data_IF_344080950925
#
_entry.id   IF_344080950925
#
_cell.length_a   1.000
_cell.length_b   1.000
_cell.length_c   1.000
_cell.angle_alpha   90.00
_cell.angle_beta   90.00
_cell.angle_gamma   90.00
#
_symmetry.space_group_name_H-M   'P 1'
#
loop_
_entity.id
_entity.type
_entity.pdbx_description
1 polymer ?
#
# COMPACT_ATOMS: atom_id res chain seq x y z
N UNK A 1 -38.09 -17.88 22.23
CA UNK A 1 -37.76 -16.59 22.11
C UNK A 1 -36.56 -16.65 21.59
N UNK A 2 -36.62 -16.78 20.16
CA UNK A 2 -35.91 -16.72 19.37
C UNK A 2 -35.73 -15.05 18.70
N UNK A 3 -34.40 -14.76 18.79
CA UNK A 3 -34.48 -12.87 18.39
C UNK A 3 -33.02 -13.14 17.14
N UNK A 4 -33.54 -13.34 16.00
CA UNK A 4 -32.81 -12.54 15.11
C UNK A 4 -32.62 -11.27 15.16
N UNK A 5 -31.33 -10.65 15.04
CA UNK A 5 -31.30 -9.34 14.76
C UNK A 5 -30.54 -9.37 13.11
N UNK A 6 -31.44 -9.14 12.44
CA UNK A 6 -31.42 -8.61 10.80
C UNK A 6 -30.56 -7.56 10.99
N UNK A 7 -29.64 -7.48 10.02
CA UNK A 7 -28.80 -6.62 9.68
C UNK A 7 -29.50 -6.34 8.06
N UNK A 8 -30.31 -5.69 7.83
CA UNK A 8 -30.77 -5.23 7.12
C UNK A 8 -30.63 -3.70 6.30
N UNK A 9 -29.44 -3.28 5.79
CA UNK A 9 -28.91 -1.72 5.42
C UNK A 9 -27.86 -1.93 4.46
N UNK A 10 -28.75 -2.28 3.17
CA UNK A 10 -28.47 -1.67 1.50
C UNK A 10 -28.18 -0.59 1.81
N UNK A 11 -27.23 0.22 1.35
CA UNK A 11 -27.43 1.89 0.71
C UNK A 11 -25.85 1.12 0.33
N UNK A 12 -25.96 1.67 -1.28
CA UNK A 12 -24.98 1.62 -2.50
C UNK A 12 -24.81 2.96 -2.71
N UNK A 13 -23.57 3.26 -2.29
CA UNK A 13 -22.93 4.83 -3.06
C UNK A 13 -22.97 4.70 -4.72
N UNK A 14 -23.83 5.48 -5.60
CA UNK A 14 -23.91 4.99 -6.94
C UNK A 14 -22.62 5.73 -7.89
N UNK A 15 -22.69 5.13 -9.26
CA UNK A 15 -21.54 5.62 -10.03
C UNK A 15 -21.08 6.52 -10.03
N UNK A 16 -19.41 6.51 -9.65
CA UNK A 16 -18.64 8.27 -9.61
C UNK A 16 -18.35 8.74 -10.98
N UNK A 17 -19.03 9.68 -11.22
CA UNK A 17 -18.33 10.52 -12.67
C UNK A 17 -17.08 10.74 -13.17
N UNK A 18 -16.42 9.83 -13.67
CA UNK A 18 -14.88 10.29 -14.20
C UNK A 18 -14.59 11.89 -14.14
N UNK A 19 -14.03 12.16 -12.63
CA UNK A 19 -13.40 13.74 -12.89
C UNK A 19 -12.08 13.86 -13.80
N UNK A 20 -12.34 14.61 -14.88
CA UNK A 20 -11.21 14.86 -15.77
C UNK A 20 -10.34 15.86 -15.39
N UNK A 21 -9.37 15.43 -16.12
CA UNK A 21 -7.90 15.38 -15.24
C UNK A 21 -7.29 17.30 -15.19
N UNK A 22 -7.00 17.44 -14.04
CA UNK A 22 -6.37 18.85 -13.69
C UNK A 22 -4.51 18.06 -13.59
N UNK A 23 -3.81 18.75 -14.73
CA UNK A 23 -2.40 18.86 -15.19
C UNK A 23 -1.95 19.86 -13.60
N UNK A 24 -1.14 18.44 -13.31
CA UNK A 24 0.32 18.77 -12.36
C UNK A 24 1.18 18.86 -12.98
N UNK A 25 1.50 20.40 -13.58
CA UNK A 25 2.18 21.42 -13.94
C UNK A 25 2.54 22.67 -13.23
N UNK A 26 4.01 23.16 -12.85
CA UNK A 26 4.64 24.37 -12.39
C UNK A 26 3.87 25.20 -11.63
N UNK A 27 4.10 25.22 -10.14
CA UNK A 27 4.80 26.17 -9.11
C UNK A 27 3.69 27.12 -9.04
N UNK A 28 3.15 26.63 -7.33
CA UNK A 28 2.14 27.69 -6.92
C UNK A 28 3.23 28.26 -5.50
N UNK A 29 3.21 29.50 -5.74
CA UNK A 29 4.94 29.59 -5.10
C UNK A 29 4.17 30.35 -3.64
N UNK A 30 2.93 30.33 -3.06
CA UNK A 30 1.70 30.79 -1.74
C UNK A 30 2.05 29.89 -0.69
N UNK A 31 2.09 28.65 -1.17
CA UNK A 31 2.26 27.39 -0.25
C UNK A 31 3.39 27.83 0.94
N UNK A 32 3.99 28.39 1.55
CA UNK A 32 5.14 28.30 2.03
C UNK A 32 4.92 30.03 2.68
N UNK A 33 3.58 29.53 3.67
CA UNK A 33 3.18 30.20 4.11
C UNK A 33 2.65 29.97 6.03
N UNK A 34 2.80 28.83 6.29
CA UNK A 34 2.47 27.78 7.49
C UNK A 34 3.75 28.46 8.19
N UNK A 35 3.82 29.23 9.03
CA UNK A 35 4.37 28.94 10.30
C UNK A 35 4.14 27.91 10.85
N UNK A 36 5.59 26.98 10.37
CA UNK A 36 5.74 25.95 11.40
C UNK A 36 5.62 26.11 12.78
N UNK A 37 4.70 26.06 13.26
CA UNK A 37 4.53 25.45 14.74
C UNK A 37 5.83 24.58 15.35
N UNK A 38 6.93 25.09 15.89
CA UNK A 38 7.75 24.05 16.34
C UNK A 38 6.87 22.79 16.80
N UNK A 39 7.48 21.69 15.77
CA UNK A 39 6.54 20.73 16.38
C UNK A 39 6.60 20.41 17.72
N UNK A 40 6.42 20.14 18.63
CA UNK A 40 6.72 20.20 19.77
C UNK A 40 7.80 18.54 19.88
N UNK A 41 8.72 18.57 20.81
CA UNK A 41 9.86 17.67 20.64
C UNK A 41 9.02 16.18 20.77
N UNK A 42 8.66 15.49 19.99
CA UNK A 42 8.23 14.09 20.16
C UNK A 42 8.73 13.14 21.49
N UNK A 43 9.42 13.89 22.34
CA UNK A 43 9.31 13.19 23.82
C UNK A 43 8.48 13.04 24.80
N UNK A 44 7.66 12.12 23.72
CA UNK A 44 6.41 11.41 24.14
C UNK A 44 7.53 10.26 25.49
N UNK A 45 7.53 11.20 26.76
CA UNK A 45 7.99 10.38 27.99
C UNK A 45 7.49 9.67 27.86
N UNK A 46 7.94 7.68 28.20
CA UNK A 46 7.47 7.35 28.63
C UNK A 46 6.32 7.11 29.78
N UNK A 47 5.92 8.13 30.33
CA UNK A 47 5.22 8.15 31.58
C UNK A 47 3.62 8.48 31.27
N UNK A 48 3.09 9.24 29.76
CA UNK A 48 2.18 9.72 30.01
C UNK A 48 0.93 8.74 29.39
N UNK A 49 0.19 7.48 30.34
CA UNK A 49 -0.78 7.22 29.75
C UNK A 49 -1.74 7.16 29.08
N UNK A 50 -2.13 7.65 27.86
CA UNK A 50 -3.45 7.71 27.11
C UNK A 50 -4.48 6.87 27.60
N UNK A 51 -5.30 7.42 27.67
CA UNK A 51 -6.93 6.64 28.99
C UNK A 51 -6.91 5.35 27.43
N UNK A 52 -6.50 4.22 27.93
CA UNK A 52 -6.80 2.77 27.16
C UNK A 52 -7.62 2.05 28.02
N UNK A 53 -8.39 1.17 27.49
CA UNK A 53 -8.90 -0.01 28.29
C UNK A 53 -7.94 -0.48 29.04
N UNK A 54 -8.34 -0.59 30.15
CA UNK A 54 -8.01 -1.30 31.71
C UNK A 54 -7.07 -2.51 31.36
N UNK A 55 -7.99 -3.10 30.67
CA UNK A 55 -7.37 -4.81 30.67
C UNK A 55 -6.17 -4.94 29.12
N UNK A 56 -6.06 -4.00 28.52
CA UNK A 56 -5.43 -3.60 27.13
C UNK A 56 -3.76 -3.08 27.05
N UNK A 57 -3.68 -2.28 28.51
CA UNK A 57 -2.45 -1.60 28.75
C UNK A 57 -1.52 -2.33 28.59
N UNK A 58 -1.30 -2.79 29.16
CA UNK A 58 -0.01 -3.70 29.30
C UNK A 58 0.54 -4.67 27.86
N UNK A 59 -0.84 -5.22 27.47
CA UNK A 59 -0.59 -6.16 26.38
C UNK A 59 0.11 -4.80 25.21
N UNK A 60 -0.42 -3.72 25.18
CA UNK A 60 -0.47 -2.50 23.74
C UNK A 60 1.16 -2.22 24.02
N UNK A 61 1.57 -2.03 25.06
CA UNK A 61 2.93 -1.26 25.35
C UNK A 61 3.60 -2.53 24.87
N UNK A 62 3.72 -4.27 25.18
CA UNK A 62 4.18 -5.02 24.32
C UNK A 62 4.52 -5.51 23.01
N UNK A 63 3.50 -4.58 23.05
CA UNK A 63 2.97 -5.16 20.88
C UNK A 63 3.85 -3.98 20.56
N UNK A 64 3.90 -2.55 21.00
CA UNK A 64 4.48 -1.52 19.98
C UNK A 64 6.07 -2.11 20.57
N UNK A 65 6.45 -2.24 21.20
CA UNK A 65 8.02 -2.54 21.12
C UNK A 65 8.15 -3.74 20.34
N UNK A 66 7.22 -4.62 20.03
CA UNK A 66 7.60 -5.58 19.04
C UNK A 66 7.35 -5.21 18.04
N UNK A 67 6.46 -4.75 17.64
CA UNK A 67 6.00 -3.76 15.82
C UNK A 67 7.33 -2.72 15.51
N UNK A 68 7.29 -1.71 16.59
CA UNK A 68 9.01 -1.30 16.65
C UNK A 68 10.17 -1.95 16.12
N UNK A 69 10.57 -3.33 16.57
CA UNK A 69 11.61 -3.42 16.82
C UNK A 69 11.40 -4.76 15.08
N UNK A 70 10.50 -5.16 14.70
CA UNK A 70 9.85 -5.46 13.24
C UNK A 70 9.92 -4.44 12.55
N UNK A 71 9.74 -3.33 12.50
CA UNK A 71 9.32 -2.51 11.94
C UNK A 71 11.09 -1.59 11.37
N UNK A 72 12.22 -1.47 12.19
CA UNK A 72 13.70 -1.23 12.43
C UNK A 72 14.31 -1.91 11.73
N UNK A 73 13.85 -3.54 11.59
CA UNK A 73 14.77 -4.72 10.93
C UNK A 73 13.98 -4.50 9.85
N UNK A 74 12.82 -4.42 9.43
CA UNK A 74 12.42 -4.19 8.12
C UNK A 74 13.12 -3.21 7.31
N UNK A 75 12.96 -1.82 7.91
CA UNK A 75 13.90 -0.60 7.29
C UNK A 75 14.95 -0.42 6.97
N UNK A 76 15.60 -1.29 7.96
CA UNK A 76 17.15 -1.32 7.63
C UNK A 76 17.15 -2.56 6.54
N UNK A 77 16.78 -3.67 6.89
CA UNK A 77 16.93 -4.53 5.59
C UNK A 77 16.17 -3.69 4.08
N UNK A 78 15.59 -3.05 4.55
CA UNK A 78 15.10 -2.30 2.85
C UNK A 78 16.60 -1.18 2.26
N UNK A 79 16.84 -0.65 3.28
CA UNK A 79 18.01 0.56 3.24
C UNK A 79 19.26 -0.70 2.72
N UNK A 80 19.87 -1.50 3.04
CA UNK A 80 20.46 -2.07 3.18
C UNK A 80 20.09 -2.73 1.60
N UNK A 81 19.50 -3.25 1.22
CA UNK A 81 18.95 -3.72 0.01
C UNK A 81 19.12 -2.97 -1.37
N UNK A 82 18.91 -1.33 -0.72
CA UNK A 82 19.16 0.05 -1.75
C UNK A 82 20.55 -0.05 -1.67
N UNK A 83 21.62 -0.03 -0.83
CA UNK A 83 23.08 0.07 -0.71
C UNK A 83 23.71 -0.84 -1.50
N UNK A 84 23.58 -2.01 -0.88
CA UNK A 84 24.89 -3.35 -1.62
C UNK A 84 24.47 -3.53 -2.94
N UNK A 85 22.88 -3.52 -3.52
CA UNK A 85 22.63 -3.85 -5.03
C UNK A 85 22.18 -5.26 -5.12
N UNK A 86 22.71 -5.84 -4.23
CA UNK A 86 22.25 -7.19 -3.34
C UNK A 86 21.21 -8.19 -2.82
N UNK A 87 19.71 -7.74 -3.50
CA UNK A 87 18.41 -7.53 -3.16
C UNK A 87 18.33 -9.24 -2.26
N UNK A 88 18.16 -8.78 -1.38
CA UNK A 88 17.27 -9.15 -0.24
C UNK A 88 16.12 -9.12 -0.34
N UNK A 89 14.78 -10.25 -0.63
CA UNK A 89 13.76 -10.15 -1.00
C UNK A 89 13.06 -9.20 -0.74
N UNK A 90 13.21 -8.11 0.43
CA UNK A 90 12.61 -7.39 0.66
C UNK A 90 12.98 -5.70 -0.25
N UNK A 91 13.47 -5.88 -0.75
CA UNK A 91 14.09 -4.94 -1.92
C UNK A 91 13.95 -4.62 -3.03
N UNK A 92 13.40 -5.96 -3.69
CA UNK A 92 13.41 -6.13 -4.97
C UNK A 92 11.87 -5.46 -5.79
N UNK A 93 12.34 -5.08 -6.70
CA UNK A 93 10.85 -4.15 -7.67
C UNK A 93 9.61 -5.07 -7.87
N UNK A 94 9.89 -6.53 -7.37
CA UNK A 94 8.82 -7.56 -7.64
C UNK A 94 9.27 -8.77 -6.29
N UNK A 95 7.81 -9.00 -5.86
CA UNK A 95 8.44 -9.97 -4.50
C UNK A 95 8.41 -10.98 -4.64
N UNK A 96 8.21 -11.98 -5.98
CA UNK A 96 9.14 -13.08 -6.53
C UNK A 96 9.24 -13.48 -8.01
N UNK A 97 10.35 -14.09 -7.90
CA UNK A 97 11.26 -14.35 -9.46
C UNK A 97 10.20 -15.02 -10.35
N UNK A 98 9.65 -16.14 -10.14
CA UNK A 98 8.65 -16.40 -10.85
C UNK A 98 7.89 -16.03 -11.28
N UNK A 99 6.62 -15.12 -10.65
CA UNK A 99 5.85 -14.21 -10.88
C UNK A 99 6.08 -12.75 -12.21
N UNK A 100 7.47 -12.64 -11.36
CA UNK A 100 8.47 -11.81 -12.68
C UNK A 100 8.07 -12.33 -14.25
N UNK A 101 9.14 -13.43 -14.07
CA UNK A 101 9.26 -14.39 -15.70
C UNK A 101 7.90 -14.67 -15.91
N UNK A 102 6.41 -15.10 -15.18
CA UNK A 102 5.15 -15.30 -15.61
C UNK A 102 4.93 -14.01 -16.43
N UNK A 103 5.04 -12.80 -15.53
CA UNK A 103 4.57 -11.70 -15.95
C UNK A 103 5.01 -11.11 -17.58
N UNK A 104 6.39 -11.43 -17.71
CA UNK A 104 7.35 -11.44 -19.07
C UNK A 104 6.58 -11.83 -20.32
N UNK A 105 6.49 -13.13 -19.75
CA UNK A 105 5.97 -14.47 -21.15
C UNK A 105 4.60 -14.20 -21.48
N UNK A 106 3.63 -13.29 -20.44
CA UNK A 106 2.26 -13.75 -21.14
C UNK A 106 2.51 -12.61 -22.34
N UNK A 107 1.99 -13.05 -23.64
CA UNK A 107 1.56 -12.28 -24.57
C UNK A 107 1.24 -10.87 -24.25
N UNK A 108 1.04 -9.69 -24.80
CA UNK A 108 0.02 -8.55 -24.34
C UNK A 108 -0.27 -7.93 -26.37
N UNK A 109 -1.23 -7.35 -25.57
CA UNK A 109 -2.19 -6.20 -26.64
C UNK A 109 -1.42 -4.69 -26.66
N UNK A 110 -2.09 -4.07 -27.76
CA UNK A 110 -1.76 -2.97 -28.14
C UNK A 110 -1.95 -2.14 -26.38
N UNK A 111 -1.09 -1.16 -26.18
CA UNK A 111 -1.07 -0.50 -24.35
C UNK A 111 -0.82 -1.04 -23.54
N UNK A 112 -0.13 -2.72 -23.64
CA UNK A 112 0.69 -3.35 -22.80
C UNK A 112 -0.13 -4.03 -21.61
N UNK A 113 -1.56 -3.93 -21.85
CA UNK A 113 -2.57 -4.71 -21.17
C UNK A 113 -2.08 -6.42 -21.50
N UNK A 114 -2.50 -7.26 -20.69
CA UNK A 114 -2.83 -8.72 -21.04
C UNK A 114 -4.06 -8.93 -21.81
N UNK A 115 -3.44 -9.66 -23.10
CA UNK A 115 -4.88 -10.39 -23.45
C UNK A 115 -5.43 -10.88 -23.05
N UNK A 116 -7.04 -10.63 -23.40
CA UNK A 116 -8.29 -11.43 -22.81
C UNK A 116 -8.19 -13.14 -23.26
N UNK A 117 -8.87 -14.07 -22.83
CA UNK A 117 -8.41 -15.00 -22.85
C UNK A 117 -9.24 -15.36 -24.52
N UNK A 118 -10.00 -14.51 -24.87
CA UNK A 118 -10.89 -14.71 -26.35
C UNK A 118 -9.94 -14.09 -27.22
N UNK A 119 -9.62 -12.95 -26.95
CA UNK A 119 -8.56 -11.87 -27.79
C UNK A 119 -7.15 -13.20 -28.01
N UNK A 120 -6.63 -13.91 -27.34
CA UNK A 120 -5.42 -14.84 -27.04
C UNK A 120 -5.65 -16.40 -28.15
N UNK A 121 -6.89 -16.73 -28.41
CA UNK A 121 -7.69 -17.82 -29.44
C UNK A 121 -7.68 -16.76 -30.75
N UNK A 122 -7.75 -15.89 -30.46
CA UNK A 122 -7.81 -15.15 -31.99
C UNK A 122 -7.34 -15.12 -32.69
N UNK A 123 -6.16 -14.43 -31.59
CA UNK A 123 -4.50 -13.89 -32.43
C UNK A 123 -3.75 -15.38 -32.36
N UNK A 124 -4.29 -16.86 -31.80
CA UNK A 124 -3.44 -17.93 -31.63
C UNK A 124 -3.75 -18.41 -33.44
N UNK A 125 -5.09 -18.33 -33.37
CA UNK A 125 -6.13 -18.93 -34.77
C UNK A 125 -5.60 -18.46 -35.91
N UNK A 126 -4.97 -16.92 -35.75
CA UNK A 126 -4.71 -15.62 -36.89
C UNK A 126 -3.13 -16.26 -37.12
N UNK A 127 -2.53 -17.22 -36.43
CA UNK A 127 -1.14 -17.16 -36.12
C UNK A 127 0.19 -16.31 -35.78
N UNK A 128 -0.37 -15.49 -35.16
CA UNK A 128 0.48 -14.24 -34.85
C UNK A 128 1.26 -14.36 -33.51
N UNK A 129 0.64 -15.48 -32.66
CA UNK A 129 1.61 -15.37 -31.52
C UNK A 129 1.30 -17.06 -31.10
#
# INVERSE_FOLDING_TARGET
>A
MEQANAWVGESAPGPATCREGASLFLDDPLRNGVLQAPAPPLTASDDEPLYVNAKQYARILKRRAARERINEAKLAAWHASQASGAGADLGKPYAHESRHKHAMRRPRGPGGRFLTAIEIQEIRDKGQI
#
